data_IF_114412397708
#
_entry.id   IF_114412397708
#
_cell.length_a   1.000
_cell.length_b   1.000
_cell.length_c   1.000
_cell.angle_alpha   90.00
_cell.angle_beta   90.00
_cell.angle_gamma   90.00
#
_symmetry.space_group_name_H-M   'P 1'
#
loop_
_entity.id
_entity.type
_entity.pdbx_description
1 polymer ?
#
# COMPACT_ATOMS: atom_id res chain seq x y z
N UNK A 1 34.28 22.87 -8.70
CA UNK A 1 33.23 22.09 -9.34
C UNK A 1 32.48 20.91 -8.59
N UNK A 2 31.13 21.39 -8.64
CA UNK A 2 30.46 19.52 -7.22
C UNK A 2 29.96 19.15 -8.50
N UNK A 3 30.10 17.78 -9.25
CA UNK A 3 29.83 16.93 -9.60
C UNK A 3 28.51 16.74 -8.68
N UNK A 4 27.43 17.25 -9.66
CA UNK A 4 25.83 16.72 -9.00
C UNK A 4 25.29 16.20 -10.74
N UNK A 5 25.90 14.65 -10.86
CA UNK A 5 24.49 14.00 -11.69
C UNK A 5 23.75 13.74 -10.57
N UNK A 6 22.65 14.03 -10.29
CA UNK A 6 21.30 13.90 -10.10
C UNK A 6 20.77 13.35 -11.48
N UNK A 7 21.23 12.02 -10.93
CA UNK A 7 20.08 10.94 -12.46
C UNK A 7 18.75 11.13 -11.82
N UNK A 8 17.64 11.20 -12.49
CA UNK A 8 16.82 11.62 -12.09
C UNK A 8 16.09 9.71 -12.32
N UNK A 9 16.25 9.29 -10.99
CA UNK A 9 15.94 8.13 -10.79
C UNK A 9 14.90 8.07 -10.51
N UNK A 10 14.28 7.56 -11.66
CA UNK A 10 13.13 7.09 -11.83
C UNK A 10 12.55 5.78 -11.09
N UNK A 11 12.01 6.63 -9.75
CA UNK A 11 11.54 5.43 -8.61
C UNK A 11 11.34 4.07 -8.92
N UNK A 12 11.65 2.88 -9.17
CA UNK A 12 11.55 1.78 -9.29
C UNK A 12 9.57 1.52 -9.09
N UNK A 13 8.93 0.96 -9.39
CA UNK A 13 7.34 0.22 -9.17
C UNK A 13 7.04 -0.08 -7.92
N UNK A 14 8.34 -0.62 -7.31
CA UNK A 14 7.90 -1.00 -5.87
C UNK A 14 8.03 0.14 -5.24
N UNK A 15 8.84 0.81 -5.50
CA UNK A 15 9.40 1.66 -3.90
C UNK A 15 8.28 2.98 -4.56
N UNK A 16 7.64 3.36 -5.89
CA UNK A 16 6.34 4.28 -6.12
C UNK A 16 4.70 3.48 -4.99
N UNK A 17 5.10 2.38 -5.46
CA UNK A 17 4.05 1.40 -4.70
C UNK A 17 4.01 1.64 -3.18
N UNK A 18 5.25 1.17 -2.48
CA UNK A 18 5.21 1.73 -0.59
C UNK A 18 4.29 2.95 -0.59
N UNK A 19 5.27 3.97 -1.05
CA UNK A 19 5.28 5.31 -1.00
C UNK A 19 3.54 5.30 -1.23
N UNK A 20 2.69 4.81 -2.40
CA UNK A 20 1.62 5.12 -2.46
C UNK A 20 0.60 4.41 -1.18
N UNK A 21 1.22 3.40 -1.10
CA UNK A 21 0.38 2.49 0.48
C UNK A 21 0.27 3.77 1.66
N UNK A 22 1.88 4.01 1.72
CA UNK A 22 1.63 4.89 2.91
C UNK A 22 0.73 5.99 2.79
N UNK A 23 0.76 6.72 1.71
CA UNK A 23 -0.36 8.16 1.63
C UNK A 23 -1.93 7.44 1.68
N UNK A 24 -2.32 6.65 1.07
CA UNK A 24 -3.51 5.98 1.08
C UNK A 24 -4.09 5.24 2.27
N UNK A 25 -2.71 4.79 3.07
CA UNK A 25 -3.15 4.62 4.68
C UNK A 25 -3.34 5.82 5.29
N UNK A 26 -2.65 6.97 5.22
CA UNK A 26 -2.97 8.22 6.19
C UNK A 26 -3.75 8.72 5.69
N UNK A 27 -4.54 8.95 4.52
CA UNK A 27 -5.93 9.44 3.64
C UNK A 27 -7.00 8.45 4.61
N UNK A 28 -6.57 7.30 4.69
CA UNK A 28 -8.34 6.34 5.61
C UNK A 28 -8.67 6.54 6.70
N UNK A 29 -7.01 7.41 7.36
CA UNK A 29 -7.11 7.84 8.59
C UNK A 29 -7.36 9.01 8.81
N UNK A 30 -7.65 10.29 8.08
CA UNK A 30 -7.65 11.21 8.29
C UNK A 30 -9.90 11.41 7.83
N UNK A 31 -9.64 10.36 6.75
CA UNK A 31 -11.27 10.57 6.68
C UNK A 31 -12.22 9.46 7.87
N UNK A 32 -11.40 8.84 8.49
CA UNK A 32 -12.41 8.43 9.47
C UNK A 32 -12.54 6.85 9.25
N UNK A 33 -12.25 6.38 7.72
CA UNK A 33 -11.95 4.71 7.74
C UNK A 33 -11.23 3.76 8.55
N UNK A 34 -11.10 3.97 9.08
CA UNK A 34 -10.26 3.25 10.27
C UNK A 34 -10.20 1.24 9.58
N UNK A 35 -11.51 0.79 9.73
CA UNK A 35 -11.81 -0.21 9.58
C UNK A 35 -10.82 -0.35 7.32
N UNK A 36 -11.23 0.12 7.00
CA UNK A 36 -10.66 0.52 5.44
C UNK A 36 -9.02 0.09 6.00
N UNK A 37 -8.77 1.37 6.67
CA UNK A 37 -7.27 1.61 6.88
C UNK A 37 -6.51 0.26 7.44
N UNK A 38 -7.40 -0.39 8.33
CA UNK A 38 -6.66 -1.75 8.66
C UNK A 38 -6.60 -3.43 7.80
N UNK A 39 -8.06 -3.40 6.94
CA UNK A 39 -7.89 -4.34 5.94
C UNK A 39 -6.96 -3.63 4.66
N UNK A 40 -6.97 -2.50 4.13
CA UNK A 40 -6.23 -2.34 3.37
C UNK A 40 -4.11 -2.30 3.71
N UNK A 41 -3.89 -2.70 5.07
CA UNK A 41 -2.69 -3.18 5.52
C UNK A 41 -2.52 -4.40 5.90
N UNK A 42 -3.74 -5.58 6.16
CA UNK A 42 -4.06 -6.91 6.14
C UNK A 42 -4.10 -7.29 4.81
N UNK A 43 -4.47 -6.30 3.84
CA UNK A 43 -4.71 -7.03 2.31
C UNK A 43 -3.18 -6.93 1.78
N UNK A 44 -2.33 -5.72 1.83
CA UNK A 44 -1.35 -5.64 1.45
C UNK A 44 -0.49 -6.75 1.51
N UNK A 45 -0.08 -6.59 3.35
CA UNK A 45 0.11 -7.25 4.11
C UNK A 45 0.17 -9.55 3.68
N UNK A 46 -1.24 -9.78 3.97
CA UNK A 46 -1.94 -10.78 3.89
C UNK A 46 -2.73 -11.30 2.61
N UNK A 47 -2.91 -10.47 1.75
CA UNK A 47 -3.75 -10.57 0.33
C UNK A 47 -3.78 -12.14 -0.01
N UNK A 48 -2.67 -12.70 -0.17
CA UNK A 48 -2.53 -14.12 -0.90
C UNK A 48 -3.58 -15.42 -0.65
N UNK A 49 -3.46 -15.15 1.30
CA UNK A 49 -3.39 -15.96 2.31
C UNK A 49 -5.25 -15.95 2.76
N UNK A 50 -5.62 -14.75 2.89
CA UNK A 50 -7.51 -14.81 3.06
C UNK A 50 -7.97 -14.34 2.09
N UNK A 51 -7.96 -14.48 1.13
CA UNK A 51 -8.56 -14.37 0.15
C UNK A 51 -9.23 -15.62 -0.89
N UNK A 52 -8.47 -16.66 -0.44
CA UNK A 52 -9.30 -18.11 -0.80
C UNK A 52 -10.33 -18.06 0.60
N UNK A 53 -9.75 -18.27 1.75
CA UNK A 53 -11.21 -18.00 2.79
C UNK A 53 -12.39 -17.26 2.96
N UNK A 54 -12.41 -16.36 2.25
CA UNK A 54 -13.62 -15.46 2.28
C UNK A 54 -14.55 -15.95 1.12
N UNK A 55 -14.43 -16.70 0.25
CA UNK A 55 -15.24 -17.00 -0.67
C UNK A 55 -16.22 -18.12 -0.30
N UNK A 56 -15.80 -18.91 0.75
CA UNK A 56 -16.40 -20.43 1.77
C UNK A 56 -17.03 -19.73 2.56
N UNK A 57 -17.83 -18.75 3.19
CA UNK A 57 -18.87 -17.93 3.76
C UNK A 57 -19.88 -17.72 3.51
N UNK A 58 -20.34 -17.84 2.28
CA UNK A 58 -21.67 -17.79 2.02
C UNK A 58 -22.35 -18.93 0.88
N UNK A 59 -22.36 -20.22 1.68
CA UNK A 59 -23.03 -21.29 1.15
C UNK A 59 -23.72 -21.96 2.32
#
# INVERSE_FOLDING_TARGET
MFAKGKGSAVPSDGQAREKLALYVYEYLLHVGAQKSAQTFLSERVLGPVLRSSRKARHL
#
